data_IF_614751159151
#
_entry.id   IF_614751159151
#
_cell.length_a   1.000
_cell.length_b   1.000
_cell.length_c   1.000
_cell.angle_alpha   90.00
_cell.angle_beta   90.00
_cell.angle_gamma   90.00
#
_symmetry.space_group_name_H-M   'P 1'
#
loop_
_entity.id
_entity.type
_entity.pdbx_description
1 polymer ?
#
# COMPACT_ATOMS: atom_id res chain seq x y z
N UNK A 1 11.66 12.11 -9.93
CA UNK A 1 11.94 10.77 -10.36
C UNK A 1 10.90 9.85 -10.29
N UNK A 2 9.48 9.77 -11.56
CA UNK A 2 8.58 9.14 -11.33
C UNK A 2 9.24 7.85 -10.72
N UNK A 3 8.52 7.37 -9.58
CA UNK A 3 8.18 5.94 -8.77
C UNK A 3 7.94 4.64 -9.79
N UNK A 4 9.00 4.23 -10.27
CA UNK A 4 8.22 3.01 -11.31
C UNK A 4 7.79 1.93 -10.67
N UNK A 5 6.25 2.25 -10.80
CA UNK A 5 5.31 1.45 -10.24
C UNK A 5 4.90 0.03 -11.31
N UNK A 6 5.09 -1.07 -10.90
CA UNK A 6 4.93 -2.46 -11.12
C UNK A 6 3.66 -1.95 -12.72
N UNK A 7 3.37 -2.78 -13.89
CA UNK A 7 2.70 -2.73 -14.70
C UNK A 7 1.49 -3.19 -14.09
N UNK A 8 0.24 -2.62 -14.90
CA UNK A 8 -1.58 -2.25 -13.94
C UNK A 8 -1.62 -1.57 -13.14
N UNK A 9 -0.24 -0.97 -11.82
CA UNK A 9 -0.65 -0.11 -11.04
C UNK A 9 -0.08 1.64 -11.90
N UNK A 10 -0.77 2.44 -11.24
CA UNK A 10 -0.62 3.69 -11.26
C UNK A 10 -0.49 4.84 -9.67
N UNK A 11 0.82 5.48 -10.22
CA UNK A 11 0.76 6.45 -8.73
C UNK A 11 0.06 7.64 -8.90
N UNK A 12 -1.43 7.46 -7.38
CA UNK A 12 -2.44 8.36 -7.56
C UNK A 12 -1.76 9.38 -6.96
N UNK A 13 -1.46 9.79 -5.78
CA UNK A 13 -0.47 10.69 -5.19
C UNK A 13 0.58 10.37 -4.69
N UNK A 14 1.17 11.39 -4.70
CA UNK A 14 2.80 11.37 -4.29
C UNK A 14 2.74 13.26 -3.44
N UNK A 15 2.71 12.91 -2.21
CA UNK A 15 2.86 14.13 -1.88
C UNK A 15 4.11 14.16 0.13
N UNK A 16 5.37 15.08 -0.26
CA UNK A 16 5.87 15.16 0.75
C UNK A 16 5.62 15.98 2.07
N UNK A 17 5.59 16.12 2.55
CA UNK A 17 5.23 17.23 3.64
C UNK A 17 5.88 17.41 5.01
N UNK A 18 6.22 18.75 5.38
CA UNK A 18 7.48 18.27 6.54
C UNK A 18 6.15 19.41 7.74
N UNK A 19 5.91 18.23 8.47
CA UNK A 19 4.52 19.22 9.75
C UNK A 19 5.69 19.53 10.88
N UNK A 20 4.78 20.85 11.64
CA UNK A 20 5.62 21.34 12.34
C UNK A 20 5.93 21.24 13.14
N UNK A 21 5.58 19.76 13.76
CA UNK A 21 6.31 19.43 15.05
C UNK A 21 7.20 18.25 14.71
N UNK A 22 7.99 18.40 13.53
CA UNK A 22 9.13 17.15 13.29
C UNK A 22 10.08 17.48 12.30
N UNK A 23 11.42 17.69 12.69
CA UNK A 23 12.14 17.61 12.26
C UNK A 23 12.61 17.00 10.56
N UNK A 24 11.29 16.15 10.69
CA UNK A 24 11.55 15.53 9.07
C UNK A 24 10.96 15.87 7.86
N UNK A 25 10.91 15.78 6.88
CA UNK A 25 10.05 15.40 5.58
C UNK A 25 9.41 13.74 5.64
N UNK A 26 8.29 13.92 6.04
CA UNK A 26 7.00 12.67 5.53
C UNK A 26 6.63 12.71 4.16
N UNK A 27 6.47 11.44 3.83
CA UNK A 27 6.08 10.96 2.70
C UNK A 27 4.61 10.44 2.74
N UNK A 28 4.01 10.52 1.60
CA UNK A 28 2.21 9.89 1.80
C UNK A 28 2.51 9.56 0.23
N UNK A 29 1.95 8.18 -0.06
CA UNK A 29 1.74 7.77 -1.52
C UNK A 29 0.99 7.10 -1.59
N UNK A 30 0.38 7.04 -2.59
CA UNK A 30 -1.02 6.18 -3.17
C UNK A 30 -0.79 5.53 -4.61
N UNK A 31 -1.55 4.48 -4.85
CA UNK A 31 -1.13 3.37 -5.92
C UNK A 31 -2.48 3.03 -6.33
N UNK A 32 -2.95 2.79 -7.04
CA UNK A 32 -4.33 2.32 -7.42
C UNK A 32 -4.29 1.37 -8.71
N UNK A 33 -4.73 0.22 -8.66
CA UNK A 33 -4.51 -0.91 -9.66
C UNK A 33 -5.78 -0.36 -10.53
N UNK A 34 -5.41 -0.83 -12.41
CA UNK A 34 -6.24 0.43 -13.15
C UNK A 34 -7.68 -0.81 -13.54
N UNK A 35 -8.20 -1.62 -12.47
CA UNK A 35 -9.21 -2.14 -12.49
C UNK A 35 -10.22 -1.20 -11.45
N UNK A 36 -9.65 -0.56 -10.48
CA UNK A 36 -9.64 0.55 -10.09
C UNK A 36 -10.91 -0.05 -8.13
N UNK A 37 -10.57 -1.44 -8.34
CA UNK A 37 -11.02 -2.83 -7.38
C UNK A 37 -9.77 -2.55 -5.61
N UNK A 38 -8.78 -2.01 -6.25
CA UNK A 38 -7.93 -1.76 -5.04
C UNK A 38 -7.36 -0.78 -5.56
N UNK A 39 -6.38 -0.03 -4.07
CA UNK A 39 -5.47 0.49 -3.68
C UNK A 39 -4.46 0.40 -2.62
N UNK A 40 -3.08 0.98 -2.85
CA UNK A 40 -2.30 0.92 -1.72
C UNK A 40 -1.87 2.38 -1.30
N UNK A 41 -1.77 2.32 -0.09
CA UNK A 41 -1.40 3.52 0.68
C UNK A 41 -0.46 3.30 1.38
N UNK A 42 0.58 4.29 1.09
CA UNK A 42 2.03 4.33 2.15
C UNK A 42 2.08 5.43 2.81
N UNK A 43 1.95 5.76 3.74
CA UNK A 43 1.93 6.91 4.83
C UNK A 43 1.78 6.60 6.28
N UNK A 44 2.47 7.62 7.06
CA UNK A 44 2.99 7.34 8.33
C UNK A 44 2.59 6.86 9.28
N UNK A 45 2.73 6.16 9.77
CA UNK A 45 1.73 5.48 10.68
C UNK A 45 0.92 6.14 11.62
N UNK A 46 0.87 7.30 11.93
CA UNK A 46 0.52 8.76 13.18
C UNK A 46 -0.38 9.04 11.91
N UNK A 47 -0.71 8.85 11.01
CA UNK A 47 -1.81 9.94 10.25
C UNK A 47 -2.64 8.65 10.25
N UNK A 48 -2.46 7.14 10.22
CA UNK A 48 -3.68 6.14 9.90
C UNK A 48 -4.00 5.77 11.76
N UNK A 49 -3.63 6.00 12.67
CA UNK A 49 -4.56 6.46 14.08
C UNK A 49 -3.11 5.13 14.55
N UNK A 50 -2.60 4.74 14.19
CA UNK A 50 -1.30 4.17 14.86
C UNK A 50 -0.58 4.65 15.50
N UNK A 51 0.12 4.38 17.13
CA UNK A 51 1.00 5.25 17.83
C UNK A 51 2.28 4.77 17.67
N UNK A 52 2.63 3.95 17.10
CA UNK A 52 3.73 3.26 16.59
C UNK A 52 4.27 4.28 15.33
N UNK A 53 5.89 5.05 15.76
CA UNK A 53 6.64 5.53 15.18
C UNK A 53 6.83 4.56 13.76
N UNK A 54 7.00 5.26 12.51
CA UNK A 54 7.09 5.10 11.06
C UNK A 54 5.74 4.89 10.06
N UNK A 55 6.20 4.08 9.43
CA UNK A 55 5.08 4.17 8.13
C UNK A 55 4.63 2.53 7.81
N UNK A 56 3.08 2.88 7.58
CA UNK A 56 2.24 2.07 7.87
C UNK A 56 1.77 1.82 6.21
N UNK A 57 1.69 0.43 5.78
CA UNK A 57 1.64 0.23 4.53
C UNK A 57 -0.21 -0.31 4.43
N UNK A 58 -1.21 0.32 3.57
CA UNK A 58 -2.61 0.13 4.01
C UNK A 58 -3.08 -0.40 2.63
N UNK A 59 -3.90 -1.09 2.49
CA UNK A 59 -4.37 -1.76 1.68
C UNK A 59 -5.92 -1.40 1.48
N UNK A 60 -6.66 -0.91 0.45
CA UNK A 60 -7.88 -0.54 0.47
C UNK A 60 -8.87 -1.17 -0.84
N UNK A 61 -9.74 -2.60 -0.68
CA UNK A 61 -10.20 -2.96 -1.78
C UNK A 61 -11.54 -2.49 -1.79
N UNK A 62 -12.34 -2.15 -3.33
CA UNK A 62 -13.54 -1.94 -3.22
C UNK A 62 -14.47 -2.81 -4.29
N UNK A 63 -15.05 -3.67 -3.65
CA UNK A 63 -15.84 -5.13 -4.22
C UNK A 63 -16.96 -3.73 -4.38
N UNK A 64 -17.58 -4.10 -5.37
CA UNK A 64 -18.24 -3.28 -6.21
C UNK A 64 -19.70 -3.02 -6.26
N UNK A 65 -20.45 -3.76 -4.78
CA UNK A 65 -21.23 -3.81 -3.99
C UNK A 65 -21.27 -3.27 -2.60
N UNK A 66 -20.05 -3.62 -1.84
CA UNK A 66 -19.76 -4.13 -0.59
C UNK A 66 -19.11 -2.96 -0.42
N UNK A 67 -19.25 -1.93 0.94
CA UNK A 67 -18.28 -1.44 1.84
C UNK A 67 -16.79 -1.58 1.66
N UNK A 68 -16.12 -0.34 1.42
CA UNK A 68 -14.56 -0.47 0.88
C UNK A 68 -14.28 -0.96 2.46
N UNK A 69 -12.95 -2.06 1.84
CA UNK A 69 -12.51 -2.71 3.22
C UNK A 69 -10.92 -2.18 3.27
N UNK A 70 -10.76 -1.33 4.49
CA UNK A 70 -9.21 -0.91 4.39
C UNK A 70 -8.66 -2.17 5.64
N UNK A 71 -7.33 -2.47 5.15
CA UNK A 71 -6.48 -3.63 5.80
C UNK A 71 -4.92 -3.07 5.63
N UNK A 72 -4.97 -2.68 6.85
CA UNK A 72 -3.04 -2.84 7.26
C UNK A 72 -2.40 -4.27 7.14
N UNK A 73 -1.36 -3.75 6.00
CA UNK A 73 -0.54 -4.87 5.64
C UNK A 73 0.77 -5.28 6.74
N UNK A 74 1.60 -3.91 6.68
CA UNK A 74 2.80 -3.86 7.68
C UNK A 74 3.50 -2.57 8.31
N UNK A 75 3.91 -2.14 9.45
CA UNK A 75 4.29 -1.19 9.57
C UNK A 75 5.86 -1.29 9.87
N UNK A 76 6.70 0.09 9.04
CA UNK A 76 8.21 -0.22 9.58
C UNK A 76 8.84 0.93 9.81
N UNK A 77 10.03 1.07 9.80
CA UNK A 77 10.55 2.59 10.49
C UNK A 77 10.85 3.50 9.10
N UNK A 78 10.98 3.53 8.04
CA UNK A 78 11.17 4.06 6.50
C UNK A 78 10.44 4.07 5.45
N UNK A 79 9.79 5.34 5.09
CA UNK A 79 9.09 5.16 4.10
C UNK A 79 9.83 4.63 2.85
N UNK A 80 11.33 4.56 2.30
CA UNK A 80 11.98 3.29 1.73
C UNK A 80 11.43 1.73 1.48
N UNK A 81 11.77 1.82 2.47
CA UNK A 81 11.32 0.05 2.90
C UNK A 81 9.38 -0.16 2.81
N UNK A 82 9.07 0.91 3.60
CA UNK A 82 7.46 0.79 3.13
C UNK A 82 6.66 0.49 1.88
N UNK A 83 7.48 1.54 0.59
CA UNK A 83 7.41 1.52 -0.35
C UNK A 83 7.93 -0.04 -1.23
N UNK A 84 8.92 -0.59 -0.63
CA UNK A 84 9.62 -1.55 -1.12
C UNK A 84 8.55 -2.80 -1.15
N UNK A 85 7.97 -2.64 0.00
CA UNK A 85 6.83 -3.67 0.42
C UNK A 85 5.96 -3.57 -0.59
N UNK A 86 5.49 -2.24 -0.23
CA UNK A 86 3.98 -1.67 -1.62
C UNK A 86 4.46 -2.07 -2.54
N UNK A 87 5.89 -2.29 -3.24
CA UNK A 87 5.90 -2.51 -4.76
C UNK A 87 5.76 -4.22 -4.72
N UNK A 88 6.61 -4.62 -4.12
CA UNK A 88 6.41 -6.12 -3.53
C UNK A 88 4.99 -6.86 -3.67
N UNK A 89 3.84 -6.01 -2.56
CA UNK A 89 2.39 -6.17 -2.44
C UNK A 89 2.05 -6.46 -3.94
N UNK A 90 1.97 -4.97 -4.96
CA UNK A 90 1.59 -4.54 -5.68
C UNK A 90 2.02 -6.00 -7.16
N UNK A 91 3.12 -6.42 -7.26
CA UNK A 91 3.82 -7.78 -8.21
C UNK A 91 3.30 -8.86 -8.06
N UNK A 92 3.14 -9.25 -6.62
CA UNK A 92 2.46 -10.48 -6.12
C UNK A 92 0.33 -10.33 -6.11
N UNK A 93 0.11 -9.28 -6.26
CA UNK A 93 -1.33 -9.18 -6.29
C UNK A 93 -1.35 -9.59 -7.82
N UNK A 94 -0.94 -8.16 -9.03
CA UNK A 94 -0.87 -8.50 -10.41
C UNK A 94 -1.05 -10.00 -10.82
N UNK A 95 0.50 -10.77 -10.62
CA UNK A 95 0.88 -11.94 -10.97
C UNK A 95 -0.69 -13.08 -10.41
N UNK A 96 -1.11 -13.30 -9.43
CA UNK A 96 -2.26 -13.57 -9.19
C UNK A 96 -3.63 -12.90 -9.34
N UNK A 97 -3.66 -11.90 -9.57
CA UNK A 97 -5.17 -11.48 -10.09
C UNK A 97 -5.33 -11.83 -11.32
N UNK A 98 -4.22 -11.83 -12.34
CA UNK A 98 -4.12 -12.04 -13.87
C UNK A 98 -4.81 -13.36 -14.17
N UNK A 99 -4.31 -14.43 -12.77
CA UNK A 99 -4.76 -15.83 -12.90
C UNK A 99 -6.20 -16.06 -12.56
N UNK A 100 -6.26 -17.25 -12.52
CA UNK A 100 -7.96 -17.84 -12.10
C UNK A 100 -8.44 -17.36 -10.92
N UNK A 101 -7.53 -16.61 -10.43
CA UNK A 101 -8.00 -16.15 -8.94
C UNK A 101 -9.18 -14.79 -8.47
N UNK A 102 -10.12 -14.99 -7.64
CA UNK A 102 -10.65 -13.72 -7.26
C UNK A 102 -9.69 -12.87 -7.00
N UNK A 103 -10.51 -11.46 -6.86
CA UNK A 103 -9.60 -10.55 -5.85
C UNK A 103 -9.82 -10.17 -4.70
N UNK A 104 -10.43 -11.30 -3.87
CA UNK A 104 -10.61 -11.16 -2.56
C UNK A 104 -8.89 -12.31 -2.34
N UNK A 105 -8.63 -13.42 -3.44
CA UNK A 105 -7.82 -14.34 -3.15
C UNK A 105 -6.80 -13.99 -3.31
N UNK A 106 -6.25 -13.29 -4.23
CA UNK A 106 -5.31 -12.50 -4.55
C UNK A 106 -5.35 -11.00 -4.02
N UNK A 107 -5.88 -10.94 -2.92
CA UNK A 107 -5.42 -9.79 -2.02
C UNK A 107 -4.86 -11.17 -0.49
N UNK A 108 -5.72 -11.80 -0.63
CA UNK A 108 -5.10 -12.36 0.84
C UNK A 108 -3.76 -12.86 0.34
N UNK A 109 -3.47 -13.57 -0.60
CA UNK A 109 -2.11 -13.96 -1.17
C UNK A 109 -1.04 -12.92 -0.94
N UNK A 110 -1.06 -11.91 -1.65
CA UNK A 110 -0.29 -10.70 -1.22
C UNK A 110 0.15 -10.10 -0.03
N UNK A 111 -1.24 -10.18 0.74
CA UNK A 111 -1.08 -9.55 2.23
C UNK A 111 0.08 -10.36 2.75
N UNK A 112 -0.45 -11.96 2.61
CA UNK A 112 0.20 -13.06 3.74
C UNK A 112 1.42 -12.64 3.38
N UNK A 113 1.86 -12.67 2.20
CA UNK A 113 3.53 -12.59 1.70
C UNK A 113 4.15 -11.55 2.40
N UNK A 114 3.28 -10.62 2.46
CA UNK A 114 4.07 -9.30 2.40
C UNK A 114 4.40 -8.76 4.10
N UNK A 115 3.43 -9.35 4.86
CA UNK A 115 3.13 -9.67 6.34
C UNK A 115 3.95 -10.42 7.21
N UNK A 116 4.48 -11.20 6.53
CA UNK A 116 5.64 -12.37 6.81
C UNK A 116 7.03 -12.23 6.46
N UNK A 117 7.64 -11.76 7.37
CA UNK A 117 9.31 -11.73 6.81
C UNK A 117 9.87 -11.35 8.33
N UNK A 118 10.27 -12.56 8.75
CA UNK A 118 10.85 -12.60 10.31
C UNK A 118 12.47 -12.92 9.93
#
# INVERSE_FOLDING_TARGET
MDADAPPEWTVDECRSYTPADVDRELQYRTYIHESGDLRVKVAPAALDGDDRPGYSLTVTSYPGLELSETNRIRTVLTADRCDQIARRFMTLFAASYDGPGSLEDALEYAATRTRDHR
#
